data_IF_638195357632
#
_entry.id   IF_638195357632
#
_cell.length_a   1.000
_cell.length_b   1.000
_cell.length_c   1.000
_cell.angle_alpha   90.00
_cell.angle_beta   90.00
_cell.angle_gamma   90.00
#
_symmetry.space_group_name_H-M   'P 1'
#
loop_
_entity.id
_entity.type
_entity.pdbx_description
1 polymer ?
#
# COMPACT_ATOMS: atom_id res chain seq x y z
N UNK A 1 14.90 -81.71 -45.66
CA UNK A 1 14.42 -80.70 -45.36
C UNK A 1 15.05 -80.90 -44.13
N UNK A 2 16.03 -79.70 -43.58
CA UNK A 2 16.76 -79.27 -42.44
C UNK A 2 16.37 -77.93 -41.34
N UNK A 3 15.77 -78.25 -40.71
CA UNK A 3 15.05 -76.94 -39.82
C UNK A 3 16.39 -76.30 -38.65
N UNK A 4 16.06 -74.60 -38.66
CA UNK A 4 16.99 -74.04 -38.41
C UNK A 4 16.91 -74.12 -36.79
N UNK A 5 17.53 -74.49 -35.92
CA UNK A 5 17.90 -74.35 -35.10
C UNK A 5 17.98 -72.89 -34.50
N UNK A 6 17.05 -72.04 -33.61
CA UNK A 6 17.30 -70.75 -33.17
C UNK A 6 17.85 -70.99 -31.79
N UNK A 7 19.46 -70.52 -32.32
CA UNK A 7 20.68 -69.64 -30.75
C UNK A 7 19.61 -68.91 -29.71
N UNK A 8 19.27 -69.82 -28.76
CA UNK A 8 18.78 -68.57 -27.75
C UNK A 8 20.06 -67.72 -27.51
N UNK A 9 20.10 -66.84 -27.48
CA UNK A 9 21.38 -65.52 -26.92
C UNK A 9 20.81 -65.60 -25.58
N UNK A 10 22.12 -66.31 -24.62
CA UNK A 10 22.33 -66.37 -23.35
C UNK A 10 22.41 -64.57 -23.10
N UNK A 11 20.88 -64.46 -22.24
CA UNK A 11 20.79 -62.92 -21.63
C UNK A 11 21.82 -62.96 -20.79
N UNK A 12 22.59 -61.97 -20.52
CA UNK A 12 23.54 -60.94 -19.73
C UNK A 12 22.68 -60.93 -18.40
N UNK A 13 23.38 -61.86 -17.35
CA UNK A 13 23.26 -61.71 -15.77
C UNK A 13 23.81 -60.42 -15.46
N UNK A 14 22.90 -59.21 -14.99
CA UNK A 14 23.56 -58.06 -14.03
C UNK A 14 24.35 -58.25 -13.54
N UNK A 15 25.18 -57.37 -13.34
CA UNK A 15 26.26 -57.14 -12.18
C UNK A 15 26.20 -56.28 -11.13
N UNK A 16 26.50 -57.15 -9.75
CA UNK A 16 26.69 -56.11 -8.76
C UNK A 16 26.39 -54.82 -8.65
N UNK A 17 27.62 -54.36 -9.41
CA UNK A 17 27.78 -52.87 -9.50
C UNK A 17 26.67 -52.25 -10.44
N UNK A 18 26.53 -52.57 -11.19
CA UNK A 18 25.26 -52.05 -12.07
C UNK A 18 23.89 -52.01 -11.34
N UNK A 19 23.63 -53.09 -10.61
CA UNK A 19 22.40 -52.87 -8.97
C UNK A 19 22.57 -52.03 -8.06
N UNK A 20 23.66 -51.77 -7.84
CA UNK A 20 23.90 -50.87 -6.77
C UNK A 20 23.80 -49.54 -7.08
N UNK A 21 24.39 -49.28 -8.61
CA UNK A 21 24.45 -47.88 -9.14
C UNK A 21 23.31 -46.90 -9.53
N UNK A 22 22.34 -48.27 -10.08
CA UNK A 22 20.92 -47.70 -10.47
C UNK A 22 19.73 -47.70 -9.26
N UNK A 23 20.01 -48.66 -8.34
CA UNK A 23 19.79 -48.05 -6.51
C UNK A 23 20.44 -46.64 -6.11
N UNK A 24 21.38 -46.51 -6.55
CA UNK A 24 21.87 -45.32 -5.94
C UNK A 24 21.35 -43.83 -6.71
N UNK A 25 21.25 -44.15 -7.51
CA UNK A 25 20.57 -42.90 -8.60
C UNK A 25 18.99 -42.93 -8.21
N UNK A 26 18.48 -43.90 -8.36
CA UNK A 26 17.28 -44.07 -7.75
C UNK A 26 17.18 -43.77 -6.06
N UNK A 27 18.07 -43.72 -5.66
CA UNK A 27 17.25 -43.24 -3.81
C UNK A 27 17.95 -41.56 -4.26
N UNK A 28 18.48 -41.25 -4.99
CA UNK A 28 18.92 -39.94 -4.85
C UNK A 28 17.70 -38.88 -5.57
N UNK A 29 17.41 -39.67 -6.66
CA UNK A 29 15.85 -39.26 -7.77
C UNK A 29 14.28 -39.06 -6.23
N UNK A 30 14.66 -40.19 -5.43
CA UNK A 30 13.14 -40.09 -4.43
C UNK A 30 13.47 -38.96 -3.74
N UNK A 31 14.84 -38.86 -2.99
CA UNK A 31 15.02 -37.78 -2.25
C UNK A 31 14.60 -36.37 -2.37
N UNK A 32 14.95 -36.15 -4.07
CA UNK A 32 15.07 -34.99 -4.59
C UNK A 32 13.38 -34.76 -4.87
N UNK A 33 12.33 -35.95 -5.06
CA UNK A 33 10.92 -35.87 -5.34
C UNK A 33 10.52 -35.22 -3.75
N UNK A 34 10.69 -36.25 -2.70
CA UNK A 34 9.88 -36.24 -1.08
C UNK A 34 10.65 -34.42 -0.78
N UNK A 35 11.63 -34.21 -1.42
CA UNK A 35 11.77 -32.85 -0.19
C UNK A 35 10.95 -31.72 -0.79
N UNK A 36 10.47 -31.64 -2.32
CA UNK A 36 9.88 -30.63 -3.13
C UNK A 36 8.12 -31.08 -2.52
N UNK A 37 7.78 -32.09 -2.12
CA UNK A 37 7.01 -32.49 -1.38
C UNK A 37 6.32 -32.16 -0.21
N UNK A 38 7.61 -32.05 0.89
CA UNK A 38 7.45 -31.60 2.14
C UNK A 38 7.55 -30.33 2.23
N UNK A 39 8.17 -29.31 1.08
CA UNK A 39 8.36 -28.38 0.83
C UNK A 39 6.79 -27.71 0.30
N UNK A 40 5.71 -28.15 -0.56
CA UNK A 40 4.65 -27.99 -0.79
C UNK A 40 3.81 -28.30 0.28
N UNK A 41 3.77 -29.09 1.09
CA UNK A 41 3.14 -28.99 2.08
C UNK A 41 3.32 -27.80 3.25
N UNK A 42 4.07 -27.40 3.55
CA UNK A 42 4.83 -25.92 4.05
C UNK A 42 3.99 -24.88 4.17
N UNK A 43 4.12 -24.79 2.23
CA UNK A 43 3.50 -23.58 1.74
C UNK A 43 2.07 -23.61 1.82
N UNK A 44 1.27 -24.86 2.00
CA UNK A 44 -0.18 -24.43 2.54
C UNK A 44 -0.50 -24.27 3.52
N UNK A 45 0.18 -24.91 4.78
CA UNK A 45 0.37 -24.39 6.28
C UNK A 45 0.39 -22.70 6.50
N UNK A 46 1.08 -22.47 5.52
CA UNK A 46 1.30 -20.93 5.70
C UNK A 46 0.46 -20.28 5.03
N UNK A 47 -0.31 -20.86 4.43
CA UNK A 47 -1.31 -20.41 3.08
C UNK A 47 -2.51 -19.94 4.05
N UNK A 48 -2.50 -21.22 4.89
CA UNK A 48 -3.65 -21.00 5.98
C UNK A 48 -3.51 -20.19 6.56
N UNK A 49 -2.61 -20.14 7.65
CA UNK A 49 -2.53 -19.00 8.40
C UNK A 49 -2.66 -17.71 7.93
N UNK A 50 -2.09 -17.69 6.67
CA UNK A 50 -2.42 -16.17 5.79
C UNK A 50 -3.95 -15.95 5.86
N UNK A 51 -4.76 -16.73 5.51
CA UNK A 51 -6.33 -16.33 5.51
C UNK A 51 -6.59 -16.01 6.70
N UNK A 52 -6.49 -16.84 7.73
CA UNK A 52 -6.98 -16.84 8.76
C UNK A 52 -6.68 -15.40 9.45
N UNK A 53 -5.09 -14.81 9.21
CA UNK A 53 -4.62 -13.78 9.18
C UNK A 53 -5.95 -12.53 8.73
N UNK A 54 -5.97 -12.56 7.70
CA UNK A 54 -6.60 -12.03 6.84
C UNK A 54 -8.21 -11.90 7.18
N UNK A 55 -8.90 -12.39 7.56
CA UNK A 55 -9.89 -12.81 8.34
C UNK A 55 -9.61 -12.36 9.62
N UNK A 56 -9.01 -12.51 10.32
CA UNK A 56 -9.08 -11.76 11.72
C UNK A 56 -8.82 -10.27 11.57
N UNK A 57 -7.99 -9.92 10.68
CA UNK A 57 -7.71 -8.52 10.40
C UNK A 57 -9.46 -7.52 9.89
N UNK A 58 -9.59 -8.60 9.01
CA UNK A 58 -11.09 -7.77 8.63
C UNK A 58 -12.05 -7.80 9.99
N UNK A 59 -12.30 -8.66 10.93
CA UNK A 59 -13.22 -8.62 12.15
C UNK A 59 -12.49 -7.35 13.05
N UNK A 60 -11.26 -7.30 12.77
CA UNK A 60 -10.72 -6.11 13.77
C UNK A 60 -11.10 -4.46 12.78
N UNK A 61 -10.97 -4.83 11.81
CA UNK A 61 -11.55 -3.40 10.83
C UNK A 61 -12.74 -3.23 11.59
N UNK A 62 -13.88 -4.38 11.05
CA UNK A 62 -15.11 -4.12 11.96
C UNK A 62 -15.91 -3.85 12.66
N UNK A 63 -14.95 -4.48 14.32
CA UNK A 63 -14.93 -3.71 15.42
C UNK A 63 -14.59 -2.02 15.22
N UNK A 64 -13.52 -1.81 14.75
CA UNK A 64 -13.44 -0.41 14.49
C UNK A 64 -14.22 0.61 13.88
N UNK A 65 -14.92 0.00 12.74
CA UNK A 65 -15.75 0.67 11.94
C UNK A 65 -17.12 0.62 12.82
N UNK A 66 -17.82 -0.24 13.93
CA UNK A 66 -18.45 -0.12 14.57
C UNK A 66 -18.33 0.71 15.63
N UNK A 67 -16.95 0.74 15.92
CA UNK A 67 -16.58 1.52 17.13
C UNK A 67 -17.17 3.08 16.78
N UNK A 68 -16.63 3.12 15.58
CA UNK A 68 -16.37 4.68 15.08
C UNK A 68 -18.02 5.40 14.74
N UNK A 69 -18.48 3.99 13.89
CA UNK A 69 -19.70 3.95 13.68
C UNK A 69 -20.87 4.42 15.17
N UNK A 70 -20.73 4.54 16.21
CA UNK A 70 -21.12 4.69 17.32
C UNK A 70 -20.96 5.88 18.22
N UNK A 71 -19.49 6.07 17.94
CA UNK A 71 -18.91 6.84 19.13
C UNK A 71 -18.58 8.03 17.71
N UNK A 72 -18.43 8.14 16.95
CA UNK A 72 -18.10 9.01 16.23
C UNK A 72 -15.87 9.01 15.96
N UNK A 73 -15.58 9.75 15.25
CA UNK A 73 -14.01 9.46 14.90
C UNK A 73 -13.45 10.51 16.05
N UNK A 74 -12.22 9.90 16.66
CA UNK A 74 -11.74 10.08 18.14
C UNK A 74 -11.26 11.21 17.95
N UNK A 75 -11.37 12.01 18.45
CA UNK A 75 -10.65 13.55 18.88
C UNK A 75 -8.65 13.06 18.59
N UNK A 76 -8.75 12.43 19.49
CA UNK A 76 -6.95 11.90 19.67
C UNK A 76 -6.74 10.74 18.73
N UNK A 77 -5.18 10.61 19.00
CA UNK A 77 -5.47 8.90 18.16
C UNK A 77 -5.83 7.82 19.35
N UNK A 78 -6.22 6.82 18.73
CA UNK A 78 -6.51 5.64 19.85
C UNK A 78 -5.94 4.58 19.21
N UNK A 79 -4.82 3.79 20.18
CA UNK A 79 -4.32 2.55 19.91
C UNK A 79 -4.70 0.92 21.08
N UNK A 80 -4.60 0.19 20.33
CA UNK A 80 -4.43 -0.82 21.14
C UNK A 80 -3.61 -2.04 20.86
N UNK A 81 -3.83 -3.30 21.59
CA UNK A 81 -3.34 -4.50 21.60
C UNK A 81 -4.20 -5.90 22.11
N UNK A 82 -4.76 -6.68 20.99
CA UNK A 82 -5.64 -7.48 21.66
C UNK A 82 -5.66 -9.16 20.16
N UNK A 83 -6.48 -10.10 20.91
CA UNK A 83 -6.40 -11.32 20.03
C UNK A 83 -7.15 -11.39 18.66
N UNK A 84 -7.39 -10.11 18.14
CA UNK A 84 -7.38 -9.34 16.70
C UNK A 84 -9.52 -9.54 16.34
N UNK A 85 -10.00 -10.45 17.66
CA UNK A 85 -11.24 -10.42 17.22
C UNK A 85 -12.26 -10.99 18.49
N UNK A 86 -13.08 -10.14 18.85
CA UNK A 86 -13.90 -10.55 20.37
C UNK A 86 -13.99 -11.20 20.47
N UNK A 87 -14.75 -12.23 19.95
CA UNK A 87 -15.75 -13.22 19.53
C UNK A 87 -15.02 -14.54 18.78
N UNK A 88 -13.71 -14.20 17.83
CA UNK A 88 -13.28 -15.32 17.69
C UNK A 88 -11.58 -15.00 17.52
N UNK A 89 -10.99 -15.15 18.88
CA UNK A 89 -9.61 -15.31 19.18
C UNK A 89 -9.11 -16.53 18.27
N UNK A 90 -7.76 -16.50 18.06
CA UNK A 90 -7.26 -17.82 17.47
C UNK A 90 -5.69 -17.69 18.21
N UNK A 91 -5.41 -18.97 19.23
CA UNK A 91 -4.54 -19.13 19.05
C UNK A 91 -2.67 -18.48 18.57
N UNK A 92 -2.06 -17.86 18.88
CA UNK A 92 -0.91 -17.64 17.92
C UNK A 92 -0.93 -16.46 17.01
N UNK A 93 -2.26 -15.88 17.24
CA UNK A 93 -2.20 -14.59 16.06
C UNK A 93 -2.59 -13.44 18.01
N UNK A 94 -1.95 -12.29 17.21
CA UNK A 94 -2.02 -10.62 17.76
C UNK A 94 -2.46 -9.75 16.89
N UNK A 95 -3.27 -8.54 17.02
CA UNK A 95 -3.30 -7.74 16.53
C UNK A 95 -3.15 -6.34 17.38
N UNK A 96 -2.36 -5.64 16.52
CA UNK A 96 -1.99 -4.02 17.02
C UNK A 96 -2.79 -3.39 16.10
N UNK A 97 -3.78 -2.23 16.82
CA UNK A 97 -4.27 -1.34 16.02
C UNK A 97 -3.91 -0.04 16.24
N UNK A 98 -4.09 1.06 15.67
CA UNK A 98 -3.75 2.52 15.74
C UNK A 98 -5.01 3.28 14.79
N UNK A 99 -5.77 4.23 15.70
CA UNK A 99 -6.24 5.40 14.48
C UNK A 99 -6.00 6.87 14.90
N UNK A 100 -5.50 7.06 13.95
CA UNK A 100 -4.53 8.59 13.40
C UNK A 100 -5.15 9.67 12.75
N UNK A 101 -4.91 10.56 13.09
CA UNK A 101 -5.39 11.50 12.15
C UNK A 101 -4.36 11.69 11.10
N UNK A 102 -4.80 11.94 9.69
CA UNK A 102 -4.25 12.07 8.33
C UNK A 102 -3.53 13.46 8.54
N UNK A 103 -2.47 13.42 8.43
CA UNK A 103 -1.45 14.74 7.97
C UNK A 103 -1.25 14.70 6.69
N UNK A 104 -1.45 15.68 5.68
CA UNK A 104 -1.77 16.43 4.35
C UNK A 104 -0.51 16.87 4.35
N UNK A 105 0.42 16.71 3.21
CA UNK A 105 1.93 17.67 2.98
C UNK A 105 1.34 19.62 2.91
N UNK A 106 2.07 19.90 3.28
CA UNK A 106 1.92 21.49 3.37
C UNK A 106 2.27 22.03 1.97
N UNK A 107 3.10 21.56 0.99
CA UNK A 107 3.32 21.93 -0.25
C UNK A 107 1.81 21.15 -1.71
N UNK A 108 1.93 21.97 -2.20
CA UNK A 108 0.97 22.03 -3.34
C UNK A 108 1.35 21.56 -4.06
N UNK A 109 2.90 21.41 -4.18
CA UNK A 109 3.85 20.80 -5.13
C UNK A 109 3.80 19.10 -5.10
N UNK A 110 3.79 18.96 -4.43
CA UNK A 110 3.25 16.87 -4.33
C UNK A 110 2.36 16.87 -5.30
N UNK A 111 1.13 17.52 -5.53
CA UNK A 111 0.19 17.39 -6.20
C UNK A 111 0.01 17.58 -7.40
N UNK A 112 1.04 18.62 -7.74
CA UNK A 112 1.55 18.96 -9.42
C UNK A 112 2.78 17.88 -9.76
N UNK A 113 3.26 17.23 -8.82
CA UNK A 113 4.27 16.22 -9.75
C UNK A 113 3.66 15.04 -9.99
N UNK A 114 2.04 14.43 -9.71
CA UNK A 114 1.88 13.35 -10.00
C UNK A 114 0.92 13.35 -11.52
N UNK A 115 0.23 14.61 -11.53
CA UNK A 115 -0.40 15.49 -12.28
C UNK A 115 0.81 15.23 -14.07
N UNK A 116 1.80 15.76 -13.63
CA UNK A 116 2.80 16.28 -14.33
C UNK A 116 3.81 15.17 -14.81
N UNK A 117 3.47 14.64 -15.85
CA UNK A 117 4.52 14.25 -17.03
C UNK A 117 5.47 14.71 -17.29
N UNK A 118 7.10 14.40 -16.97
CA UNK A 118 8.14 14.34 -17.66
C UNK A 118 8.69 15.96 -17.59
N UNK A 119 9.68 15.73 -16.66
CA UNK A 119 11.03 16.58 -16.80
C UNK A 119 10.89 18.37 -17.37
N UNK A 120 10.58 19.35 -16.47
CA UNK A 120 11.40 20.39 -16.81
C UNK A 120 12.05 20.99 -15.48
N UNK A 121 13.07 21.39 -15.23
CA UNK A 121 14.22 21.88 -14.14
C UNK A 121 12.97 23.76 -14.34
N UNK A 122 12.37 23.70 -13.24
CA UNK A 122 11.35 24.83 -13.70
C UNK A 122 10.55 25.24 -12.44
N UNK A 123 11.18 25.65 -10.75
CA UNK A 123 10.31 25.85 -9.68
C UNK A 123 9.23 26.49 -10.16
N UNK A 124 7.87 25.79 -9.47
CA UNK A 124 6.98 26.31 -9.46
C UNK A 124 6.61 27.83 -9.27
N UNK A 125 6.13 28.49 -10.28
CA UNK A 125 5.61 29.99 -10.34
C UNK A 125 4.76 30.68 -9.35
N UNK A 126 4.57 29.91 -8.17
CA UNK A 126 4.29 30.36 -7.07
C UNK A 126 5.33 30.37 -6.11
N UNK A 127 6.60 30.01 -6.07
CA UNK A 127 7.41 29.92 -5.39
C UNK A 127 8.43 31.19 -5.69
N UNK A 128 8.28 31.59 -6.77
CA UNK A 128 8.91 32.82 -7.20
C UNK A 128 7.98 34.51 -6.97
N UNK A 129 6.77 34.09 -6.80
CA UNK A 129 5.84 35.27 -6.04
C UNK A 129 6.17 35.52 -4.43
N UNK A 130 6.26 34.05 -3.79
CA UNK A 130 6.14 34.05 -2.46
C UNK A 130 7.84 34.22 -1.70
N UNK A 131 8.73 34.19 -2.36
CA UNK A 131 10.16 34.18 -1.89
C UNK A 131 10.85 35.48 -2.47
N UNK A 132 10.20 36.59 -3.01
CA UNK A 132 10.82 37.90 -3.02
C UNK A 132 9.90 39.41 -2.87
N UNK A 133 10.04 39.86 -1.66
CA UNK A 133 9.37 40.88 -2.00
C UNK A 133 9.80 42.24 -2.86
N UNK A 134 10.61 42.21 -4.04
CA UNK A 134 10.97 42.93 -4.98
C UNK A 134 10.64 42.75 -6.32
N UNK A 135 9.84 41.51 -6.68
CA UNK A 135 9.24 41.58 -7.70
C UNK A 135 7.88 41.51 -7.73
N UNK A 136 6.96 41.76 -6.52
CA UNK A 136 5.55 41.80 -6.55
C UNK A 136 5.06 43.08 -7.14
N UNK A 137 6.14 44.42 -7.13
CA UNK A 137 5.46 45.56 -7.87
C UNK A 137 5.22 45.50 -9.70
N UNK A 138 6.63 44.56 -9.70
CA UNK A 138 6.77 44.71 -11.96
C UNK A 138 5.44 43.92 -12.47
N UNK A 139 5.06 42.63 -11.62
CA UNK A 139 4.21 41.99 -12.17
C UNK A 139 2.68 42.22 -12.28
N UNK A 140 2.25 42.99 -10.73
CA UNK A 140 1.25 43.56 -10.80
C UNK A 140 0.99 44.49 -11.68
N UNK A 141 1.91 45.86 -11.82
CA UNK A 141 1.64 46.64 -12.66
C UNK A 141 1.85 46.73 -13.87
N UNK A 142 2.73 45.25 -14.59
CA UNK A 142 2.22 45.23 -15.69
C UNK A 142 0.59 44.16 -16.31
N UNK A 143 -0.41 43.71 -15.56
CA UNK A 143 -1.25 42.85 -15.41
C UNK A 143 -2.41 44.23 -15.26
N UNK A 144 -2.61 45.32 -14.80
CA UNK A 144 -3.19 45.95 -14.51
C UNK A 144 -3.31 47.61 -15.23
N UNK A 145 -2.16 48.07 -16.22
CA UNK A 145 -1.47 48.81 -16.88
C UNK A 145 -1.78 48.56 -18.53
N UNK A 146 -2.33 47.21 -18.89
CA UNK A 146 -2.63 47.01 -20.45
C UNK A 146 -1.46 47.36 -20.78
N UNK A 147 -0.04 47.66 -20.41
CA UNK A 147 0.78 47.22 -21.93
C UNK A 147 0.96 46.38 -22.30
N UNK A 148 0.73 46.64 -23.77
CA UNK A 148 1.35 45.32 -24.40
C UNK A 148 2.73 45.17 -24.88
N UNK A 149 3.44 46.36 -24.17
CA UNK A 149 4.95 46.16 -24.24
C UNK A 149 5.80 44.95 -23.58
N UNK A 150 5.39 44.29 -22.93
CA UNK A 150 6.18 43.31 -22.19
C UNK A 150 5.81 41.73 -22.55
N UNK A 151 5.62 42.11 -23.96
CA UNK A 151 4.94 40.60 -24.60
C UNK A 151 6.33 39.88 -25.26
N UNK A 152 7.52 40.04 -25.13
CA UNK A 152 8.82 39.34 -25.46
C UNK A 152 9.09 38.26 -24.25
N UNK A 153 8.87 38.80 -23.57
CA UNK A 153 9.01 37.54 -22.44
C UNK A 153 8.16 36.38 -22.11
N UNK A 154 7.08 36.06 -22.45
CA UNK A 154 5.97 35.83 -22.50
C UNK A 154 5.48 34.76 -23.67
N UNK A 155 6.35 34.99 -24.43
CA UNK A 155 6.44 34.12 -25.50
C UNK A 155 6.70 32.83 -25.33
N UNK A 156 7.36 32.14 -24.59
CA UNK A 156 7.45 30.80 -24.21
C UNK A 156 7.01 30.18 -23.01
N UNK A 157 5.92 30.75 -22.45
CA UNK A 157 4.86 30.34 -21.06
C UNK A 157 3.78 29.87 -21.76
N UNK A 158 4.19 28.04 -22.09
CA UNK A 158 2.74 27.19 -22.59
C UNK A 158 1.54 27.50 -21.88
N UNK A 159 0.86 28.84 -22.69
CA UNK A 159 -1.00 28.64 -22.21
C UNK A 159 -1.29 27.62 -23.05
N UNK A 160 -0.35 26.32 -22.58
CA UNK A 160 -1.73 24.93 -23.64
C UNK A 160 -1.51 24.18 -22.12
N UNK A 161 -2.93 23.46 -22.20
CA UNK A 161 -3.11 22.55 -21.46
C UNK A 161 -4.13 23.16 -19.70
N UNK A 162 -4.77 22.67 -19.68
CA UNK A 162 -6.11 23.29 -18.37
C UNK A 162 -4.72 23.29 -16.98
N UNK A 163 -3.67 22.60 -17.04
CA UNK A 163 -2.75 22.69 -15.80
C UNK A 163 -2.45 23.76 -15.56
N UNK A 164 -2.26 24.95 -15.98
CA UNK A 164 -1.54 25.71 -15.54
C UNK A 164 -2.97 27.28 -14.28
N UNK A 165 -4.18 26.55 -14.74
CA UNK A 165 -5.21 27.27 -14.24
C UNK A 165 -5.85 26.08 -13.20
N UNK A 166 -5.34 25.12 -13.25
CA UNK A 166 -5.92 23.94 -12.38
C UNK A 166 -5.07 24.23 -11.12
N UNK A 167 -3.29 23.90 -11.12
CA UNK A 167 -2.67 24.11 -10.21
C UNK A 167 -2.77 25.83 -9.36
N UNK A 168 -3.10 26.69 -9.94
CA UNK A 168 -2.97 27.97 -8.96
C UNK A 168 -4.48 27.39 -8.33
N UNK A 169 -5.90 27.16 -9.03
CA UNK A 169 -7.29 26.96 -8.16
C UNK A 169 -6.82 25.94 -7.33
N UNK A 170 -5.95 24.92 -7.26
CA UNK A 170 -5.65 23.41 -6.00
C UNK A 170 -4.75 24.85 -5.04
N UNK A 171 -4.05 25.72 -5.08
CA UNK A 171 -2.92 26.32 -4.53
C UNK A 171 -4.03 27.41 -3.39
N UNK A 172 -4.93 28.06 -3.93
CA UNK A 172 -6.31 28.55 -3.41
C UNK A 172 -7.20 27.72 -2.72
N UNK A 173 -7.35 26.55 -2.87
CA UNK A 173 -8.55 25.33 -2.18
C UNK A 173 -8.00 24.82 -1.21
N UNK A 174 -6.83 24.47 -1.80
CA UNK A 174 -6.12 23.60 -0.55
C UNK A 174 -5.97 23.93 0.71
N UNK A 175 -5.34 24.97 1.13
CA UNK A 175 -5.05 25.50 2.50
C UNK A 175 -6.51 25.89 3.34
N UNK A 176 -7.73 26.07 2.45
CA UNK A 176 -9.17 26.39 3.39
C UNK A 176 -9.12 24.61 2.94
N UNK A 177 -9.03 23.57 2.52
CA UNK A 177 -9.75 22.07 2.97
C UNK A 177 -8.89 21.43 3.54
N UNK A 178 -7.97 21.79 3.55
CA UNK A 178 -6.57 21.02 4.46
C UNK A 178 -7.15 20.55 5.98
N UNK A 179 -7.52 21.67 6.61
CA UNK A 179 -8.04 21.44 7.84
C UNK A 179 -9.03 20.64 8.06
N UNK A 180 -10.13 20.90 7.42
CA UNK A 180 -11.46 20.07 7.10
C UNK A 180 -11.50 18.67 6.87
N UNK A 181 -10.11 18.20 5.89
CA UNK A 181 -9.86 16.62 5.83
C UNK A 181 -9.05 16.29 6.65
N UNK A 182 -8.21 16.69 7.66
CA UNK A 182 -7.38 16.24 8.75
C UNK A 182 -8.65 15.93 9.50
N UNK A 183 -9.37 17.10 10.43
CA UNK A 183 -10.11 16.91 11.08
C UNK A 183 -10.97 15.51 10.99
N UNK A 184 -11.65 15.77 9.13
CA UNK A 184 -12.44 14.59 8.74
C UNK A 184 -12.66 12.95 8.59
N UNK A 185 -11.09 13.28 8.50
CA UNK A 185 -10.42 11.69 8.13
C UNK A 185 -9.21 11.14 8.95
N UNK A 186 -9.55 10.06 9.73
CA UNK A 186 -8.91 8.99 10.17
C UNK A 186 -8.12 8.01 9.49
N UNK A 187 -6.44 7.64 10.01
CA UNK A 187 -6.43 6.64 9.41
C UNK A 187 -6.35 5.25 10.34
N UNK A 188 -6.80 3.97 10.48
CA UNK A 188 -7.22 3.28 10.72
C UNK A 188 -6.00 1.86 10.41
N UNK A 189 -4.93 1.44 11.00
CA UNK A 189 -4.29 0.77 10.88
C UNK A 189 -4.35 -0.37 11.33
N UNK A 190 -4.28 -1.84 11.00
CA UNK A 190 -4.59 -3.14 11.72
C UNK A 190 -3.21 -3.61 11.90
N UNK A 191 -2.19 -4.20 12.36
CA UNK A 191 -1.24 -5.34 11.81
C UNK A 191 -1.22 -6.25 12.91
N UNK A 192 -1.39 -7.78 11.82
CA UNK A 192 -1.64 -8.92 12.82
C UNK A 192 -0.69 -9.12 12.90
N UNK A 193 -0.11 -9.99 13.70
CA UNK A 193 1.32 -10.72 14.06
C UNK A 193 0.85 -12.17 14.28
N UNK A 194 1.80 -13.49 13.57
CA UNK A 194 1.56 -14.77 13.60
C UNK A 194 2.69 -15.17 13.65
N UNK A 195 2.55 -16.54 14.53
CA UNK A 195 3.31 -17.73 14.35
C UNK A 195 4.31 -17.47 15.61
N UNK A 196 5.41 -18.27 15.59
CA UNK A 196 6.10 -19.20 16.55
C UNK A 196 6.40 -17.98 18.05
N UNK A 197 6.78 -16.71 17.28
CA UNK A 197 7.37 -15.24 17.63
C UNK A 197 6.51 -14.10 17.22
N UNK A 198 5.33 -14.06 16.87
CA UNK A 198 4.93 -13.22 16.33
C UNK A 198 5.65 -12.62 15.33
N UNK A 199 7.24 -13.40 14.63
CA UNK A 199 7.58 -12.90 13.22
C UNK A 199 7.37 -12.67 12.27
N UNK A 200 6.05 -12.95 11.76
CA UNK A 200 5.16 -12.75 10.50
C UNK A 200 4.28 -11.80 10.74
N UNK A 201 4.12 -11.19 10.00
CA UNK A 201 2.73 -10.01 9.98
C UNK A 201 2.55 -9.30 8.51
N UNK A 202 1.23 -8.66 8.54
CA UNK A 202 1.16 -7.53 7.48
C UNK A 202 0.08 -6.69 8.09
N UNK A 203 0.19 -5.66 7.70
CA UNK A 203 -0.77 -4.21 7.82
C UNK A 203 -2.09 -4.23 7.29
N UNK A 204 -3.22 -3.51 7.61
CA UNK A 204 -4.05 -3.15 6.47
C UNK A 204 -4.61 -2.12 6.96
N UNK A 205 -4.32 -0.90 5.99
CA UNK A 205 -4.80 0.70 6.58
C UNK A 205 -6.02 0.79 5.85
N UNK A 206 -6.88 1.63 6.44
CA UNK A 206 -8.41 1.86 5.83
C UNK A 206 -8.54 3.82 6.28
N UNK A 207 -8.66 4.24 6.06
CA UNK A 207 -9.28 5.96 5.70
C UNK A 207 -10.98 5.75 6.41
N UNK A 208 -11.34 5.91 7.68
CA UNK A 208 -12.23 6.37 7.79
C UNK A 208 -12.67 7.74 7.53
N UNK A 209 -14.19 7.94 7.29
CA UNK A 209 -14.83 9.17 7.11
C UNK A 209 -15.81 9.55 8.08
N UNK A 210 -15.85 10.74 8.45
CA UNK A 210 -16.95 11.20 9.54
C UNK A 210 -17.93 11.62 8.26
N UNK A 211 -19.25 10.87 7.73
CA UNK A 211 -20.46 11.44 7.58
C UNK A 211 -20.92 12.50 7.74
N UNK A 212 -21.43 12.74 9.43
CA UNK A 212 -21.92 13.90 9.98
C UNK A 212 -20.64 14.82 10.88
N UNK A 213 -21.37 16.04 10.88
CA UNK A 213 -20.57 16.94 11.78
C UNK A 213 -20.92 16.81 12.71
N UNK A 214 -19.93 16.62 14.04
CA UNK A 214 -19.83 16.39 15.33
C UNK A 214 -21.54 16.80 15.92
N UNK A 215 -22.45 16.11 16.36
CA UNK A 215 -23.49 16.50 17.03
C UNK A 215 -23.01 17.08 18.06
N UNK A 216 -23.17 18.02 18.46
CA UNK A 216 -22.93 19.44 19.26
C UNK A 216 -24.02 18.82 20.27
N UNK A 217 -23.65 18.33 21.54
CA UNK A 217 -24.48 17.96 22.62
C UNK A 217 -24.87 19.40 23.43
N UNK A 218 -26.28 19.25 23.06
CA UNK A 218 -27.05 20.33 23.62
C UNK A 218 -27.01 19.99 24.76
N UNK A 219 -25.87 20.56 25.43
CA UNK A 219 -26.27 20.60 27.30
C UNK A 219 -27.58 21.64 27.98
N UNK A 220 -28.06 19.90 28.47
CA UNK A 220 -29.02 20.50 28.86
C UNK A 220 -29.37 20.52 30.60
N UNK A 221 -29.93 20.68 31.20
CA UNK A 221 -30.35 22.28 31.23
C UNK A 221 -29.41 23.19 31.99
#
# INVERSE_FOLDING_TARGET
MRTPTTRQRRGGAFTLLEVMVAIGILGLGLVSIFSSEVQSMKVGQRAQQMNVASLLARCKMGEIEEQVARDGLPAIDDQGVDGCCEDAEVEGFECEWSIERIVLPDDTGAYSEELGGEEGEGGSPLDSVLGDESAQVNTLDGLLSGDTGGLGGMGGMGMGGGDGLTSFAIGLAFPVLKPSIEEQVRRATVRVKYGPDGERGFDVVQYLVAEQPPRVEEGQP
#
